data_IF_060002133720
#
_entry.id   IF_060002133720
#
_cell.length_a   1.000
_cell.length_b   1.000
_cell.length_c   1.000
_cell.angle_alpha   90.00
_cell.angle_beta   90.00
_cell.angle_gamma   90.00
#
_symmetry.space_group_name_H-M   'P 1'
#
loop_
_entity.id
_entity.type
_entity.pdbx_description
1 polymer ?
#
# COMPACT_ATOMS: atom_id res chain seq x y z
N UNK A 1 20.23 12.87 -4.70
CA UNK A 1 20.10 11.44 -4.68
C UNK A 1 18.27 11.55 -4.89
N UNK A 2 17.26 10.95 -6.03
CA UNK A 2 16.29 11.72 -5.97
C UNK A 2 15.59 10.26 -6.30
N UNK A 3 14.86 9.74 -5.09
CA UNK A 3 13.72 8.68 -4.84
C UNK A 3 12.37 8.82 -5.40
N UNK A 4 11.77 7.71 -6.34
CA UNK A 4 10.38 7.81 -7.07
C UNK A 4 9.61 6.76 -6.36
N UNK A 5 8.42 7.04 -6.02
CA UNK A 5 7.76 5.99 -5.67
C UNK A 5 6.53 6.36 -6.70
N UNK A 6 6.26 4.87 -7.65
CA UNK A 6 5.09 4.57 -8.08
C UNK A 6 3.75 3.94 -7.50
N UNK A 7 2.77 4.65 -7.73
CA UNK A 7 1.72 4.64 -6.91
C UNK A 7 1.03 4.94 -5.58
N UNK A 8 0.37 6.04 -5.47
CA UNK A 8 -0.33 6.93 -4.45
C UNK A 8 -0.99 6.28 -3.59
N UNK A 9 -1.28 5.15 -3.36
CA UNK A 9 -2.21 4.04 -2.17
C UNK A 9 -1.51 4.12 -1.21
N UNK A 10 -1.84 3.07 0.06
CA UNK A 10 -1.47 3.33 1.41
C UNK A 10 0.45 3.02 1.17
N UNK A 11 0.62 1.98 0.47
CA UNK A 11 1.85 1.58 0.80
C UNK A 11 3.04 2.66 -0.06
N UNK A 12 2.77 3.15 -1.04
CA UNK A 12 3.20 4.11 -1.68
C UNK A 12 3.61 5.55 -0.70
N UNK A 13 1.76 5.69 -0.23
CA UNK A 13 2.15 7.05 0.74
C UNK A 13 2.57 6.63 2.41
N UNK A 14 3.21 5.46 2.68
CA UNK A 14 3.75 4.72 3.59
C UNK A 14 5.27 4.93 3.50
N UNK A 15 5.48 5.15 2.52
CA UNK A 15 6.61 4.74 2.10
C UNK A 15 7.44 6.09 1.99
N UNK A 16 6.52 6.94 1.47
CA UNK A 16 7.04 8.69 1.39
C UNK A 16 7.18 9.27 2.23
N UNK A 17 6.04 8.79 3.75
CA UNK A 17 6.45 9.24 4.96
C UNK A 17 7.56 9.16 5.58
N UNK A 18 7.64 7.70 5.82
CA UNK A 18 8.79 6.85 6.01
C UNK A 18 9.93 7.75 5.70
N UNK A 19 10.19 8.12 4.14
CA UNK A 19 11.45 8.81 3.72
C UNK A 19 11.48 10.58 4.05
N UNK A 20 10.24 10.79 4.35
CA UNK A 20 9.97 12.23 4.48
C UNK A 20 10.54 12.48 5.92
N UNK A 21 10.20 11.53 6.92
CA UNK A 21 10.21 11.60 8.33
C UNK A 21 11.99 11.64 8.41
N UNK A 22 12.74 10.96 7.48
CA UNK A 22 14.10 11.14 7.52
C UNK A 22 14.69 12.16 6.99
N UNK A 23 14.02 13.00 6.10
CA UNK A 23 14.25 14.15 5.27
C UNK A 23 14.87 14.39 3.93
N UNK A 24 14.71 12.36 3.48
CA UNK A 24 14.87 12.04 2.30
C UNK A 24 13.79 12.54 1.06
N UNK A 25 14.12 13.32 0.32
CA UNK A 25 13.09 13.90 -0.93
C UNK A 25 12.69 12.80 -1.91
N UNK A 26 11.16 12.47 -1.95
CA UNK A 26 10.84 11.81 -2.61
C UNK A 26 9.69 12.50 -3.58
N UNK A 27 9.58 12.35 -4.86
CA UNK A 27 8.58 12.39 -5.93
C UNK A 27 7.72 11.11 -5.54
N UNK A 28 6.02 11.22 -5.61
CA UNK A 28 5.15 10.10 -5.09
C UNK A 28 4.20 10.09 -6.35
N UNK A 29 4.33 9.28 -8.20
CA UNK A 29 3.78 9.28 -8.90
C UNK A 29 2.28 8.80 -8.80
N UNK A 30 1.25 9.40 -9.57
CA UNK A 30 0.42 7.93 -9.56
C UNK A 30 -0.54 8.52 -10.37
N UNK A 31 -1.22 8.04 -11.37
CA UNK A 31 -2.73 8.18 -12.71
C UNK A 31 -3.62 8.58 -12.17
N UNK A 32 -4.31 8.34 -10.34
CA UNK A 32 -5.27 9.30 -9.85
C UNK A 32 -5.25 9.96 -8.88
N UNK A 33 -5.80 10.52 -7.98
CA UNK A 33 -5.22 11.16 -6.61
C UNK A 33 -5.66 10.07 -5.64
N UNK A 34 -4.85 9.79 -4.81
CA UNK A 34 -4.97 9.24 -3.23
C UNK A 34 -6.20 8.50 -3.31
N UNK A 35 -7.39 9.69 -3.38
CA UNK A 35 -8.48 9.28 -3.20
C UNK A 35 -9.36 8.42 -3.68
N UNK A 36 -8.64 8.19 -4.69
CA UNK A 36 -9.12 7.30 -5.84
C UNK A 36 -8.75 5.70 -5.67
N UNK A 37 -7.61 5.73 -4.92
CA UNK A 37 -7.17 4.54 -4.83
C UNK A 37 -7.15 3.38 -4.30
N UNK A 38 -7.24 2.39 -5.06
CA UNK A 38 -8.04 0.90 -4.15
C UNK A 38 -7.86 0.74 -2.82
N UNK A 39 -6.49 1.61 -2.06
CA UNK A 39 -7.02 1.45 -0.87
C UNK A 39 -8.33 2.03 0.03
N UNK A 40 -8.81 3.18 -0.50
CA UNK A 40 -9.82 3.80 0.27
C UNK A 40 -11.38 2.61 0.09
N UNK A 41 -11.46 1.87 -0.75
CA UNK A 41 -12.37 0.82 -0.72
C UNK A 41 -11.87 0.00 0.34
N UNK A 42 -11.12 -0.57 1.07
CA UNK A 42 -10.56 -1.27 1.98
C UNK A 42 -11.53 -0.68 3.16
N UNK A 43 -12.61 -1.88 3.45
CA UNK A 43 -13.45 -2.20 4.68
C UNK A 43 -12.98 -2.95 5.65
N UNK A 44 -12.76 -4.05 5.40
CA UNK A 44 -12.33 -5.51 6.12
C UNK A 44 -11.37 -4.72 7.75
N UNK A 45 -10.62 -4.05 7.60
CA UNK A 45 -9.84 -3.68 8.84
C UNK A 45 -8.40 -3.99 8.29
N UNK A 46 -7.80 -3.77 9.49
CA UNK A 46 -6.04 -4.07 9.32
C UNK A 46 -6.01 -5.24 10.69
N UNK A 47 -5.58 -5.99 10.79
CA UNK A 47 -5.10 -7.21 11.92
C UNK A 47 -3.71 -6.65 12.60
N UNK A 48 -4.05 -6.90 13.80
CA UNK A 48 -3.06 -6.11 14.77
C UNK A 48 -3.41 -7.63 16.07
N UNK A 49 -2.24 -8.42 16.74
CA UNK A 49 -2.20 -8.38 18.16
C UNK A 49 -2.20 -7.48 19.06
N UNK A 50 -3.01 -6.95 18.90
CA UNK A 50 -3.90 -5.83 20.59
C UNK A 50 -4.40 -6.68 21.77
N UNK A 51 -5.17 -7.68 21.37
CA UNK A 51 -5.96 -8.53 22.17
C UNK A 51 -5.13 -9.50 23.50
N UNK A 52 -5.84 -9.30 24.59
CA UNK A 52 -4.87 -10.12 26.21
C UNK A 52 -4.54 -11.14 25.46
N UNK A 53 -5.52 -12.29 24.69
CA UNK A 53 -5.28 -13.31 24.69
C UNK A 53 -4.42 -13.47 22.78
N UNK A 54 -3.74 -12.46 22.73
CA UNK A 54 -3.15 -12.50 21.49
C UNK A 54 -1.69 -12.40 21.29
N UNK A 55 -1.29 -12.82 20.21
CA UNK A 55 -0.07 -12.70 20.29
C UNK A 55 0.75 -12.45 18.58
N UNK A 56 2.07 -12.07 18.67
CA UNK A 56 2.36 -11.84 16.96
C UNK A 56 2.85 -13.05 16.77
N UNK A 57 2.90 -14.26 17.59
CA UNK A 57 3.20 -15.41 16.99
C UNK A 57 1.94 -16.67 16.40
N UNK A 58 0.92 -16.03 17.60
CA UNK A 58 -0.49 -16.51 17.14
C UNK A 58 -1.05 -15.42 15.88
N UNK A 59 -0.75 -14.21 15.78
CA UNK A 59 -1.22 -14.29 14.31
C UNK A 59 -0.52 -14.42 13.20
N UNK A 60 1.07 -14.57 13.56
CA UNK A 60 1.68 -15.28 12.36
C UNK A 60 1.13 -16.63 11.94
N UNK A 61 0.78 -17.45 13.00
CA UNK A 61 0.41 -18.67 12.89
C UNK A 61 -0.77 -18.87 11.91
N UNK A 62 -1.69 -18.46 12.09
CA UNK A 62 -2.68 -17.80 11.69
C UNK A 62 -2.98 -17.37 9.97
N UNK A 63 -1.89 -16.43 10.00
CA UNK A 63 -1.64 -15.56 8.66
C UNK A 63 -1.29 -16.59 7.60
N UNK A 64 -0.49 -17.81 7.90
CA UNK A 64 0.86 -18.46 7.22
C UNK A 64 -0.05 -19.69 7.17
N UNK A 65 -0.99 -20.17 7.66
CA UNK A 65 -1.50 -21.46 7.53
C UNK A 65 -2.72 -20.72 6.95
N UNK A 66 -3.51 -20.12 6.89
CA UNK A 66 -4.55 -19.60 6.08
C UNK A 66 -4.04 -19.07 4.55
N UNK A 67 -3.11 -18.72 4.64
CA UNK A 67 -2.06 -18.51 3.08
C UNK A 67 -1.61 -19.94 2.75
N UNK A 68 -2.24 -21.36 3.21
CA UNK A 68 -1.78 -22.46 2.68
C UNK A 68 -0.36 -22.76 2.74
N UNK A 69 0.20 -22.26 3.51
CA UNK A 69 1.54 -22.38 4.21
C UNK A 69 2.62 -21.39 2.92
N UNK A 70 2.22 -21.10 1.69
CA UNK A 70 2.60 -20.95 0.38
C UNK A 70 3.67 -19.80 0.53
N UNK A 71 3.43 -18.54 1.86
CA UNK A 71 4.07 -17.31 1.96
C UNK A 71 5.38 -17.64 2.66
N UNK A 72 6.54 -16.67 2.38
CA UNK A 72 7.49 -16.97 3.01
C UNK A 72 7.42 -16.65 4.47
N UNK A 73 8.01 -17.42 4.97
CA UNK A 73 7.83 -17.06 6.72
C UNK A 73 8.47 -16.26 7.15
N UNK A 74 9.31 -15.64 6.87
CA UNK A 74 10.31 -14.70 7.47
C UNK A 74 9.37 -13.06 7.45
N UNK A 75 8.97 -12.73 5.80
CA UNK A 75 8.18 -11.84 5.93
C UNK A 75 6.95 -11.83 6.59
N UNK A 76 6.01 -12.49 6.64
CA UNK A 76 5.15 -12.69 7.95
C UNK A 76 5.13 -12.98 9.22
N UNK A 77 6.63 -13.33 9.68
CA UNK A 77 6.75 -12.98 10.80
C UNK A 77 7.26 -11.76 11.04
N UNK A 78 7.50 -11.17 10.26
CA UNK A 78 8.16 -9.66 9.83
C UNK A 78 6.78 -8.54 10.35
N UNK A 79 6.08 -8.97 9.17
CA UNK A 79 4.58 -8.27 9.30
C UNK A 79 3.81 -8.27 10.36
N UNK A 80 3.57 -9.65 11.06
CA UNK A 80 2.94 -9.94 12.15
C UNK A 80 3.43 -9.19 13.67
N UNK A 81 5.05 -9.23 13.90
CA UNK A 81 5.40 -8.62 14.68
C UNK A 81 5.35 -6.44 14.83
N UNK A 82 5.09 -6.40 13.60
CA UNK A 82 5.11 -4.51 13.21
C UNK A 82 3.33 -3.99 13.49
N UNK A 83 2.88 -5.43 13.35
CA UNK A 83 1.64 -4.81 12.71
C UNK A 83 1.11 -3.85 14.38
N UNK A 84 1.41 -4.33 15.36
CA UNK A 84 0.69 -3.62 16.83
C UNK A 84 1.74 -1.76 16.69
N UNK A 85 2.83 -1.96 16.12
CA UNK A 85 3.51 -0.67 16.46
C UNK A 85 3.14 -0.12 14.94
N UNK A 86 2.35 -0.33 13.91
CA UNK A 86 1.76 0.16 12.61
C UNK A 86 0.04 0.85 13.03
N UNK A 87 -0.22 0.11 14.10
CA UNK A 87 -1.66 0.74 14.41
C UNK A 87 -1.13 1.56 15.24
N UNK A 88 -0.72 1.81 16.14
CA UNK A 88 0.06 2.73 16.95
C UNK A 88 -0.09 4.07 16.05
N UNK A 89 1.21 3.98 15.03
CA UNK A 89 1.73 4.87 14.39
C UNK A 89 0.57 6.08 13.63
N UNK A 90 -0.66 4.80 12.80
CA UNK A 90 -1.70 4.88 12.72
C UNK A 90 -2.62 5.94 13.53
N UNK A 91 -3.05 5.37 14.63
CA UNK A 91 -3.65 6.46 15.80
C UNK A 91 -3.02 7.52 16.00
N UNK A 92 -1.49 7.89 16.10
CA UNK A 92 -0.78 9.18 16.00
C UNK A 92 -0.89 10.11 14.85
N UNK A 93 -1.53 9.58 13.72
CA UNK A 93 -1.39 10.25 12.39
C UNK A 93 -3.02 10.49 12.63
N UNK A 94 -3.72 10.41 13.74
CA UNK A 94 -5.16 10.58 13.84
C UNK A 94 -6.20 10.02 12.82
N UNK A 95 -5.38 8.99 12.29
CA UNK A 95 -6.51 7.68 11.70
C UNK A 95 -8.00 7.28 12.72
N UNK A 96 -9.00 7.78 12.73
CA UNK A 96 -10.12 6.95 13.33
C UNK A 96 -10.73 6.11 13.24
N UNK A 97 -10.03 5.08 13.91
CA UNK A 97 -10.55 4.02 14.38
C UNK A 97 -11.93 3.58 15.19
N UNK A 98 -12.37 2.78 15.04
CA UNK A 98 -14.00 2.68 16.19
C UNK A 98 -13.05 2.68 17.20
N UNK A 99 -13.53 3.05 18.56
CA UNK A 99 -12.84 2.50 19.71
C UNK A 99 -13.67 1.35 20.69
N UNK A 100 -13.01 0.69 21.18
CA UNK A 100 -14.16 -0.12 22.62
C UNK A 100 -14.30 0.78 23.73
N UNK A 101 -15.49 0.27 25.00
CA UNK A 101 -15.28 1.20 25.68
C UNK A 101 -14.26 2.20 27.23
N UNK A 102 -13.45 1.53 26.82
CA UNK A 102 -12.22 1.47 27.30
C UNK A 102 -11.29 2.48 26.43
N UNK A 103 -11.77 2.78 25.19
CA UNK A 103 -11.23 4.06 24.47
C UNK A 103 -9.74 3.54 23.80
N UNK A 104 -9.77 2.14 23.43
CA UNK A 104 -9.22 1.47 22.71
C UNK A 104 -9.82 0.69 20.95
N UNK A 105 -8.63 1.13 20.49
CA UNK A 105 -9.30 -0.07 19.42
C UNK A 105 -9.84 -1.01 19.73
N UNK A 106 -11.23 -1.06 18.61
CA UNK A 106 -11.97 -2.42 19.22
C UNK A 106 -11.84 -3.07 17.81
N UNK A 107 -11.80 -4.25 18.39
CA UNK A 107 -11.40 -6.05 17.36
C UNK A 107 -12.50 -6.43 17.31
N UNK A 108 -12.38 -6.45 15.92
CA UNK A 108 -13.95 -8.00 15.26
C UNK A 108 -13.22 -9.42 14.51
N UNK A 109 -14.24 -9.81 14.49
CA UNK A 109 -13.45 -11.44 13.80
C UNK A 109 -13.63 -11.21 12.58
N UNK A 110 -12.40 -11.99 12.15
CA UNK A 110 -12.47 -11.83 10.66
C UNK A 110 -11.83 -13.58 10.11
N UNK A 111 -12.06 -13.54 9.05
CA UNK A 111 -11.61 -15.04 8.34
C UNK A 111 -10.41 -15.66 8.74
N UNK A 112 -10.04 -16.68 9.22
CA UNK A 112 -8.81 -17.07 9.13
C UNK A 112 -8.35 -16.89 10.74
N UNK A 113 -8.73 -15.97 11.53
CA UNK A 113 -8.00 -15.80 12.84
C UNK A 113 -8.53 -17.14 13.84
N UNK A 114 -7.76 -16.80 15.15
CA UNK A 114 -8.36 -17.99 15.85
C UNK A 114 -8.42 -16.98 17.28
N UNK A 115 -7.98 -15.68 17.16
CA UNK A 115 -8.80 -14.75 17.89
C UNK A 115 -9.41 -13.25 17.13
N UNK A 116 -10.43 -12.51 17.88
CA UNK A 116 -9.99 -10.91 17.33
C UNK A 116 -9.01 -10.26 17.18
N UNK A 117 -8.84 -10.10 16.09
CA UNK A 117 -7.89 -9.12 16.42
C UNK A 117 -7.92 -7.70 14.98
N UNK A 118 -8.83 -7.82 13.99
CA UNK A 118 -9.48 -6.51 12.84
C UNK A 118 -9.35 -5.67 13.90
N UNK A 119 -8.33 -4.42 13.67
CA UNK A 119 -8.95 -2.86 13.83
C UNK A 119 -9.42 -2.39 12.90
N UNK A 120 -10.57 -1.55 13.23
CA UNK A 120 -11.70 -1.28 11.58
C UNK A 120 -12.23 0.30 12.32
N UNK A 121 -12.59 0.59 11.13
CA UNK A 121 -13.28 1.74 10.91
C UNK A 121 -14.50 1.72 10.70
N UNK A 122 -16.09 1.04 11.35
CA UNK A 122 -16.53 0.53 10.28
C UNK A 122 -16.13 -0.12 8.82
N UNK A 123 -17.38 0.39 7.92
CA UNK A 123 -16.80 0.14 6.84
C UNK A 123 -15.69 1.03 5.78
N UNK A 124 -15.17 1.84 6.95
CA UNK A 124 -14.63 2.81 6.06
C UNK A 124 -13.06 3.05 6.42
N UNK A 125 -12.51 2.13 6.77
CA UNK A 125 -10.87 1.67 7.33
C UNK A 125 -9.98 2.35 6.18
N UNK A 126 -10.27 1.60 5.04
CA UNK A 126 -9.40 2.46 4.03
C UNK A 126 -9.39 3.74 3.92
N UNK A 127 -10.70 4.19 3.99
CA UNK A 127 -10.73 6.02 3.95
C UNK A 127 -10.07 6.68 4.96
N UNK A 128 -10.31 6.03 6.31
CA UNK A 128 -9.66 6.45 7.62
C UNK A 128 -8.19 6.66 7.00
N UNK A 129 -7.86 5.94 6.85
CA UNK A 129 -6.07 5.46 6.69
C UNK A 129 -5.04 6.44 5.34
N UNK A 130 -6.21 6.16 4.22
CA UNK A 130 -5.86 7.38 3.47
C UNK A 130 -6.17 8.39 3.32
N UNK A 131 -7.20 9.12 4.70
CA UNK A 131 -7.09 10.48 4.89
C UNK A 131 -6.30 11.09 5.55
N UNK A 132 -5.85 10.20 6.64
CA UNK A 132 -4.71 10.42 7.73
C UNK A 132 -3.01 10.70 6.93
N UNK A 133 -2.91 9.82 6.03
CA UNK A 133 -2.09 9.57 5.60
C UNK A 133 -1.59 10.50 4.66
N UNK A 134 -2.54 11.03 3.61
CA UNK A 134 -3.25 12.79 3.02
C UNK A 134 -2.49 13.69 3.49
N UNK A 135 -2.98 13.55 5.03
CA UNK A 135 -3.07 15.22 5.79
C UNK A 135 -1.69 15.03 6.06
N UNK A 136 -1.57 14.28 6.47
CA UNK A 136 0.39 13.83 7.46
C UNK A 136 1.33 14.61 6.10
N UNK A 137 1.36 14.21 5.07
CA UNK A 137 2.08 14.35 3.75
C UNK A 137 2.17 15.39 3.60
N UNK A 138 0.98 16.28 3.22
CA UNK A 138 0.65 17.75 2.83
C UNK A 138 1.81 18.15 3.90
N UNK A 139 2.05 18.28 5.22
CA UNK A 139 3.40 19.06 5.68
C UNK A 139 4.74 18.63 5.22
N UNK A 140 4.86 17.71 4.74
CA UNK A 140 6.11 17.78 3.91
C UNK A 140 6.19 17.93 2.73
N UNK A 141 4.50 17.79 1.92
CA UNK A 141 4.74 18.77 0.29
C UNK A 141 4.74 20.61 0.57
N UNK A 142 4.63 20.74 1.53
CA UNK A 142 4.83 22.39 1.88
C UNK A 142 6.33 22.66 2.26
N UNK A 143 6.45 21.69 2.74
CA UNK A 143 8.21 21.70 2.66
C UNK A 143 9.42 21.43 2.31
N UNK A 144 8.30 21.07 0.59
CA UNK A 144 9.19 20.32 -0.30
C UNK A 144 10.12 18.73 -0.35
N UNK A 145 9.72 18.34 0.98
CA UNK A 145 10.24 16.62 0.83
C UNK A 145 9.69 16.05 -0.01
N UNK A 146 8.04 16.17 -0.10
CA UNK A 146 6.94 15.34 -1.13
C UNK A 146 6.96 16.03 -2.23
N UNK A 147 7.14 15.48 -3.13
CA UNK A 147 6.56 16.04 -4.62
C UNK A 147 5.43 15.03 -5.16
N UNK A 148 4.28 15.66 -5.34
CA UNK A 148 2.92 14.97 -5.43
C UNK A 148 3.11 15.11 -7.14
N UNK A 149 2.56 13.94 -8.03
CA UNK A 149 3.11 13.92 -9.31
C UNK A 149 1.82 13.09 -9.69
N UNK A 150 0.24 13.69 -9.87
CA UNK A 150 -0.96 13.23 -10.26
C UNK A 150 -0.91 12.98 -11.54
N UNK A 151 -1.77 12.58 -12.23
CA UNK A 151 -2.13 12.20 -13.84
C UNK A 151 -1.03 11.82 -14.39
N UNK A 152 -0.45 11.13 -14.02
CA UNK A 152 0.70 10.35 -14.71
C UNK A 152 0.45 8.64 -14.84
N UNK A 153 0.86 8.07 -15.62
CA UNK A 153 0.66 6.84 -15.71
C UNK A 153 2.30 6.83 -15.83
N UNK A 154 2.83 5.26 -15.23
CA UNK A 154 4.00 5.24 -15.22
C UNK A 154 4.30 4.20 -16.61
N UNK A 155 4.83 3.88 -17.61
CA UNK A 155 5.04 3.58 -18.83
C UNK A 155 5.93 2.82 -18.95
N UNK A 156 6.99 2.82 -18.26
CA UNK A 156 8.26 2.09 -18.69
C UNK A 156 9.66 2.82 -17.36
N UNK A 157 10.73 1.71 -17.26
CA UNK A 157 11.33 2.47 -16.42
C UNK A 157 13.06 2.48 -17.32
N UNK A 158 13.56 3.93 -17.03
CA UNK A 158 15.03 3.81 -17.78
C UNK A 158 15.87 3.26 -17.03
N UNK A 159 16.35 2.19 -17.89
CA UNK A 159 17.56 1.43 -17.90
C UNK A 159 18.51 1.57 -18.56
N UNK A 160 19.79 1.61 -17.87
CA UNK A 160 21.01 1.35 -18.76
C UNK A 160 22.06 0.84 -18.13
N UNK A 161 22.78 -0.55 -18.78
CA UNK A 161 24.02 -1.43 -18.15
C UNK A 161 23.51 -1.62 -16.66
N UNK A 162 22.24 -2.37 -16.63
CA UNK A 162 21.81 -3.11 -15.31
C UNK A 162 21.18 -2.33 -14.06
N UNK A 163 21.39 -1.31 -14.32
CA UNK A 163 20.48 0.15 -13.02
C UNK A 163 19.82 0.71 -13.83
N UNK A 164 18.70 1.10 -12.81
CA UNK A 164 17.65 2.24 -13.10
C UNK A 164 18.59 3.76 -12.93
N UNK A 165 17.64 4.70 -13.87
CA UNK A 165 18.28 6.02 -13.53
C UNK A 165 17.12 6.77 -14.15
N UNK A 166 16.03 6.26 -13.99
CA UNK A 166 14.71 7.00 -13.64
C UNK A 166 13.15 6.39 -14.83
N UNK A 167 12.34 6.86 -14.73
CA UNK A 167 11.02 6.11 -15.33
C UNK A 167 10.21 7.35 -16.53
N UNK A 168 9.77 6.84 -17.12
CA UNK A 168 8.70 7.16 -18.43
C UNK A 168 7.53 7.15 -17.91
N UNK A 169 6.76 8.25 -17.92
CA UNK A 169 5.29 8.46 -17.44
C UNK A 169 4.39 9.41 -18.82
N UNK A 170 3.26 8.89 -18.70
CA UNK A 170 2.40 9.59 -19.59
C UNK A 170 1.18 10.19 -19.08
N UNK A 171 0.60 11.54 -19.17
CA UNK A 171 -0.21 12.17 -18.92
C UNK A 171 -1.26 11.88 -20.04
N UNK A 172 -2.81 11.34 -19.73
CA UNK A 172 -2.95 11.17 -20.74
C UNK A 172 -4.34 12.62 -20.98
N UNK A 173 -4.37 13.17 -19.69
CA UNK A 173 -5.30 14.70 -20.09
C UNK A 173 -4.21 15.77 -20.80
N UNK A 174 -2.49 15.89 -20.61
CA UNK A 174 -1.62 16.65 -21.40
C UNK A 174 -1.54 16.08 -22.85
N UNK A 175 -1.70 14.69 -23.13
CA UNK A 175 -0.81 13.65 -24.08
C UNK A 175 0.49 13.85 -24.30
N UNK A 176 0.81 13.56 -22.97
CA UNK A 176 2.89 14.29 -23.06
C UNK A 176 3.21 12.99 -22.73
N UNK A 177 4.55 12.27 -22.83
CA UNK A 177 4.98 11.68 -21.93
C UNK A 177 6.29 12.59 -21.35
N UNK A 178 7.10 12.10 -20.27
CA UNK A 178 7.34 13.11 -19.47
C UNK A 178 8.74 11.81 -18.80
N UNK A 179 10.18 12.32 -18.95
CA UNK A 179 10.99 11.95 -18.02
C UNK A 179 11.33 12.12 -16.75
N UNK A 180 11.20 10.99 -15.85
CA UNK A 180 11.29 11.59 -14.20
C UNK A 180 12.77 11.00 -14.05
N UNK A 181 13.75 11.68 -13.46
CA UNK A 181 14.98 10.83 -13.46
C UNK A 181 14.96 10.69 -11.96
N UNK A 182 15.53 9.29 -11.20
CA UNK A 182 15.50 8.63 -9.83
C UNK A 182 17.03 7.44 -9.95
N UNK A 183 17.31 7.83 -8.86
CA UNK A 183 18.20 6.81 -8.27
C UNK A 183 18.11 5.53 -8.06
N UNK A 184 16.71 5.66 -7.36
CA UNK A 184 15.89 4.29 -6.63
C UNK A 184 14.26 4.51 -7.04
N UNK A 185 13.99 3.67 -7.34
CA UNK A 185 12.52 3.65 -7.64
C UNK A 185 11.88 2.71 -6.48
N UNK A 186 10.71 2.78 -6.10
CA UNK A 186 9.69 2.21 -5.22
C UNK A 186 8.16 1.95 -5.65
N UNK A 187 8.09 0.44 -6.40
CA UNK A 187 6.95 -0.16 -6.60
C UNK A 187 5.75 -0.04 -5.88
N UNK A 188 4.53 0.87 -5.92
CA UNK A 188 3.58 0.37 -4.89
C UNK A 188 2.34 0.32 -5.77
N UNK A 189 2.30 0.70 -7.04
CA UNK A 189 1.53 0.56 -7.94
C UNK A 189 0.06 -0.22 -7.72
N UNK A 190 -0.14 -1.21 -6.62
CA UNK A 190 -1.08 -2.29 -6.03
C UNK A 190 -1.35 -3.27 -7.24
N UNK A 191 -2.21 -3.62 -7.18
CA UNK A 191 -2.41 -5.21 -8.05
C UNK A 191 -3.02 -5.28 -9.11
N UNK A 192 -3.76 -6.24 -9.54
CA UNK A 192 -4.41 -6.62 -11.20
C UNK A 192 -5.84 -6.39 -11.16
N UNK A 193 -6.47 -6.36 -10.55
CA UNK A 193 -7.71 -6.71 -10.26
C UNK A 193 -8.64 -6.36 -11.52
N UNK A 194 -8.44 -5.31 -12.17
CA UNK A 194 -8.59 -4.58 -13.01
C UNK A 194 -8.70 -5.42 -14.48
N UNK A 195 -7.67 -5.99 -14.58
CA UNK A 195 -7.65 -6.73 -15.59
C UNK A 195 -8.63 -7.59 -16.00
N UNK A 196 -9.63 -8.31 -15.05
CA UNK A 196 -11.08 -9.47 -15.04
C UNK A 196 -12.04 -8.39 -15.33
N UNK A 197 -13.03 -8.71 -15.61
CA UNK A 197 -14.24 -8.08 -16.71
C UNK A 197 -15.01 -7.54 -15.50
N UNK A 198 -15.17 -8.53 -14.35
CA UNK A 198 -16.05 -8.38 -13.36
C UNK A 198 -14.78 -8.19 -12.00
N UNK A 199 -15.09 -6.99 -11.38
CA UNK A 199 -14.08 -6.30 -10.19
C UNK A 199 -15.07 -5.71 -9.39
N UNK A 200 -14.77 -6.22 -7.80
CA UNK A 200 -14.98 -5.21 -6.51
C UNK A 200 -13.71 -4.38 -6.36
N UNK A 201 -12.81 -4.39 -7.17
CA UNK A 201 -11.64 -3.58 -6.73
C UNK A 201 -11.81 -2.03 -7.70
N UNK A 202 -10.88 -1.85 -7.30
CA UNK A 202 -10.62 -0.13 -8.11
C UNK A 202 -10.18 -0.89 -10.02
N UNK A 203 -11.39 -0.53 -10.55
CA UNK A 203 -10.50 -0.72 -11.90
C UNK A 203 -9.27 -0.12 -13.06
N UNK A 204 -8.94 0.86 -11.97
CA UNK A 204 -7.20 1.99 -11.70
C UNK A 204 -5.89 0.91 -11.99
N UNK A 205 -6.45 -0.35 -11.04
CA UNK A 205 -5.25 -1.63 -11.01
C UNK A 205 -5.30 -2.58 -11.79
N UNK A 206 -5.10 -1.86 -13.66
CA UNK A 206 -4.78 -2.84 -14.12
C UNK A 206 -3.28 -3.92 -14.17
N UNK A 207 -2.85 -3.59 -13.29
CA UNK A 207 -1.98 -4.70 -13.55
C UNK A 207 -0.33 -4.45 -14.72
N UNK A 208 -0.82 -3.22 -15.24
CA UNK A 208 0.40 -2.95 -16.54
C UNK A 208 2.02 -2.59 -15.29
N UNK A 209 1.84 -1.73 -14.65
CA UNK A 209 3.09 -1.63 -13.84
C UNK A 209 3.52 -3.04 -14.09
N UNK A 210 3.36 -4.00 -12.86
CA UNK A 210 3.97 -5.03 -12.91
C UNK A 210 4.39 -5.86 -14.25
N UNK A 211 3.41 -6.05 -15.37
CA UNK A 211 3.44 -6.55 -16.44
C UNK A 211 5.07 -5.67 -17.19
N UNK A 212 5.20 -4.34 -16.73
CA UNK A 212 6.91 -3.51 -17.60
C UNK A 212 7.60 -4.03 -16.76
N UNK A 213 7.46 -4.49 -15.24
CA UNK A 213 8.47 -4.73 -14.51
C UNK A 213 9.04 -6.40 -14.91
N UNK A 214 7.79 -7.16 -14.83
CA UNK A 214 8.22 -8.41 -15.68
C UNK A 214 9.03 -8.71 -16.80
N UNK A 215 9.20 -7.53 -17.95
CA UNK A 215 9.79 -7.38 -19.32
C UNK A 215 11.13 -6.45 -18.93
N UNK A 216 11.32 -6.42 -17.67
CA UNK A 216 13.12 -5.87 -17.61
C UNK A 216 13.03 -6.89 -16.45
N UNK A 217 12.77 -8.05 -16.65
CA UNK A 217 13.44 -9.71 -15.63
C UNK A 217 12.93 -9.59 -14.35
N UNK A 218 12.15 -8.78 -13.64
CA UNK A 218 11.54 -9.05 -12.52
C UNK A 218 11.35 -10.22 -12.03
N UNK A 219 11.10 -11.34 -11.23
CA UNK A 219 10.72 -12.35 -11.04
C UNK A 219 8.99 -11.60 -9.71
N UNK A 220 8.32 -12.64 -10.71
CA UNK A 220 6.81 -12.69 -10.16
C UNK A 220 6.52 -13.45 -8.98
N UNK A 221 6.21 -13.56 -7.80
CA UNK A 221 5.77 -14.65 -6.88
C UNK A 221 4.03 -15.01 -6.72
N UNK A 222 3.80 -15.69 -6.81
CA UNK A 222 2.44 -16.30 -6.58
C UNK A 222 1.37 -15.29 -7.79
N UNK A 223 1.73 -15.65 -8.72
CA UNK A 223 1.07 -14.94 -10.13
C UNK A 223 -0.42 -15.67 -10.42
N UNK A 224 -0.57 -17.08 -10.11
CA UNK A 224 -1.52 -17.98 -9.93
C UNK A 224 -2.71 -17.56 -8.53
N UNK A 225 -2.11 -16.99 -7.49
CA UNK A 225 -2.89 -16.71 -6.55
C UNK A 225 -3.99 -15.42 -6.78
N UNK A 226 -5.15 -15.55 -7.58
CA UNK A 226 -6.11 -14.74 -7.64
C UNK A 226 -7.16 -15.13 -6.93
N UNK A 227 -7.89 -13.83 -5.84
CA UNK A 227 -8.51 -13.92 -4.69
C UNK A 227 -10.23 -13.66 -5.38
N UNK A 228 -11.24 -14.80 -5.67
CA UNK A 228 -12.47 -14.19 -6.38
C UNK A 228 -13.08 -14.60 -4.61
N UNK A 229 -13.83 -13.18 -4.69
CA UNK A 229 -14.80 -12.75 -3.28
C UNK A 229 -16.24 -13.46 -3.84
N UNK A 230 -17.14 -14.50 -2.90
CA UNK A 230 -17.43 -15.30 -3.17
C UNK A 230 -19.58 -14.13 -3.14
N UNK A 231 -19.39 -13.05 -3.31
CA UNK A 231 -20.52 -12.21 -2.97
C UNK A 231 -21.30 -11.73 -4.15
#
# INVERSE_FOLDING_TARGET
MQNLIIGAGIAGMSAALHLARKQIPVILLSPVPSVQSQSVMAEGGINAALGKDDSSELHFRDTWESGGRLANKEAVRHMTRRAPEVIADLQSLATAFTLDESGKPALRPFGGQSVNRTVHADATTGKQIVTALIYELRKYEESGLVKRLSDLYFFDLAVKDGAVYGAYAYSRHRKKAFFIPAERIVIAAGGLNGLFGNTTGSVVNTGDVTARLFTHGVTLANGELVQYHPT
#
